data_IF_848452616098
#
_entry.id   IF_848452616098
#
_cell.length_a   1.000
_cell.length_b   1.000
_cell.length_c   1.000
_cell.angle_alpha   90.00
_cell.angle_beta   90.00
_cell.angle_gamma   90.00
#
_symmetry.space_group_name_H-M   'P 1'
#
loop_
_entity.id
_entity.type
_entity.pdbx_description
1 polymer ?
#
# COMPACT_ATOMS: atom_id res chain seq x y z
N UNK A 1 -9.61 13.98 16.32
CA UNK A 1 -8.67 12.89 16.62
C UNK A 1 -10.16 11.51 17.12
N UNK A 2 -10.29 10.58 16.04
CA UNK A 2 -10.81 9.31 16.28
C UNK A 2 -10.13 9.14 17.99
N UNK A 3 -11.14 8.24 18.92
CA UNK A 3 -11.09 7.83 20.04
C UNK A 3 -9.73 7.48 20.51
N UNK A 4 -8.90 7.95 21.14
CA UNK A 4 -7.50 7.14 21.57
C UNK A 4 -7.55 5.91 21.35
N UNK A 5 -6.44 4.88 20.76
CA UNK A 5 -6.59 3.43 20.85
C UNK A 5 -6.85 2.72 22.50
N UNK A 6 -6.66 3.21 23.26
CA UNK A 6 -6.68 3.02 24.68
C UNK A 6 -7.90 2.77 24.55
N UNK A 7 -8.71 4.08 24.32
CA UNK A 7 -10.15 4.24 24.80
C UNK A 7 -11.33 2.77 24.15
N UNK A 8 -10.83 2.89 22.90
CA UNK A 8 -11.04 1.09 22.22
C UNK A 8 -10.72 -0.31 22.85
N UNK A 9 -9.72 -0.16 24.15
CA UNK A 9 -9.50 -1.35 24.57
C UNK A 9 -7.93 -1.70 24.12
N UNK A 10 -7.19 -1.33 23.04
CA UNK A 10 -5.99 -1.22 22.72
C UNK A 10 -5.04 -1.70 23.42
N UNK A 11 -4.16 -2.51 24.00
CA UNK A 11 -2.82 -2.37 24.45
C UNK A 11 -2.05 -1.71 23.91
N UNK A 12 -1.02 -0.39 24.14
CA UNK A 12 -0.04 0.01 23.15
C UNK A 12 1.06 -0.25 23.76
N UNK A 13 2.19 -0.72 23.21
CA UNK A 13 3.96 -1.09 23.14
C UNK A 13 4.90 0.15 22.58
N UNK A 14 5.77 1.13 23.44
CA UNK A 14 6.22 1.66 22.85
C UNK A 14 7.86 1.49 22.77
N UNK A 15 7.94 2.04 21.13
CA UNK A 15 8.89 1.39 20.49
C UNK A 15 9.11 1.36 18.66
N UNK A 16 9.87 0.85 18.36
CA UNK A 16 10.17 0.67 16.71
C UNK A 16 10.51 -0.65 16.20
N UNK A 17 10.48 -0.72 14.81
CA UNK A 17 10.88 -1.97 14.39
C UNK A 17 12.33 -2.53 14.56
N UNK A 18 13.06 -1.71 15.31
CA UNK A 18 14.23 -2.21 15.80
C UNK A 18 14.64 -2.06 17.31
N UNK A 19 13.96 -1.94 17.77
CA UNK A 19 13.34 -2.21 19.24
C UNK A 19 12.61 -3.58 19.54
N UNK A 20 14.13 -4.96 19.63
CA UNK A 20 13.69 -5.96 19.49
C UNK A 20 13.18 -6.00 20.88
N UNK A 21 13.29 -5.70 22.15
CA UNK A 21 12.67 -6.21 23.21
C UNK A 21 11.13 -5.76 23.61
N UNK A 22 10.84 -4.23 22.79
CA UNK A 22 9.25 -4.09 22.68
C UNK A 22 8.81 -4.76 21.59
N UNK A 23 9.33 -5.17 20.18
CA UNK A 23 8.56 -6.47 19.71
C UNK A 23 8.82 -7.60 20.29
N UNK A 24 9.22 -8.09 21.17
CA UNK A 24 9.02 -9.63 21.94
C UNK A 24 7.88 -9.33 23.15
N UNK A 25 7.89 -7.88 23.88
CA UNK A 25 6.89 -8.06 24.66
C UNK A 25 5.17 -7.76 24.05
N UNK A 26 5.63 -6.84 22.46
CA UNK A 26 4.55 -7.00 22.02
C UNK A 26 3.49 -8.18 21.09
N UNK A 27 4.68 -8.99 21.16
CA UNK A 27 4.09 -10.64 20.47
C UNK A 27 3.88 -11.58 21.47
N UNK A 28 3.53 -10.81 22.47
CA UNK A 28 3.96 -12.29 24.40
C UNK A 28 2.16 -12.70 23.80
N UNK A 29 1.91 -13.77 23.86
CA UNK A 29 0.85 -14.07 24.26
C UNK A 29 -0.54 -13.67 23.32
N UNK A 30 0.22 -13.51 22.07
CA UNK A 30 -0.88 -13.13 21.09
C UNK A 30 -1.23 -14.37 19.82
N UNK A 31 -2.54 -14.90 19.22
CA UNK A 31 -2.74 -15.56 18.65
C UNK A 31 -2.46 -15.44 17.08
N UNK A 32 -2.11 -14.23 16.51
CA UNK A 32 -1.83 -13.91 15.00
C UNK A 32 -0.85 -11.99 15.19
N UNK A 33 -0.54 -11.96 13.73
CA UNK A 33 0.48 -10.98 13.95
C UNK A 33 0.01 -10.29 12.37
N UNK A 34 -0.29 -9.05 12.53
CA UNK A 34 -0.40 -8.44 11.17
C UNK A 34 1.22 -7.52 10.99
N UNK A 35 1.98 -7.85 9.94
CA UNK A 35 3.51 -6.60 10.02
C UNK A 35 3.06 -6.12 8.69
N UNK A 36 3.27 -4.61 8.49
CA UNK A 36 3.22 -3.79 7.86
C UNK A 36 4.80 -2.85 7.77
N UNK A 37 5.62 -2.44 7.02
CA UNK A 37 6.85 -1.80 7.26
C UNK A 37 6.64 -1.08 6.10
N UNK A 38 6.86 0.99 6.64
CA UNK A 38 7.18 1.29 5.78
C UNK A 38 8.85 0.87 5.27
N UNK A 39 8.79 1.52 3.84
CA UNK A 39 9.93 1.36 3.26
C UNK A 39 11.29 2.26 4.26
N UNK A 40 12.57 1.86 3.97
CA UNK A 40 13.86 2.15 4.46
C UNK A 40 14.51 2.83 3.96
N UNK A 41 15.00 2.87 3.99
CA UNK A 41 16.98 3.64 3.33
C UNK A 41 17.89 3.91 4.36
N UNK A 42 18.80 2.66 4.58
CA UNK A 42 19.09 1.41 3.62
C UNK A 42 18.07 0.57 3.72
N UNK A 43 17.96 -0.09 2.42
CA UNK A 43 16.43 -1.34 2.21
C UNK A 43 16.68 -2.30 3.04
N UNK A 44 18.04 -2.88 3.28
CA UNK A 44 18.54 -3.93 4.33
C UNK A 44 18.15 -3.64 5.64
N UNK A 45 17.26 -2.20 6.57
CA UNK A 45 17.05 -1.99 7.51
C UNK A 45 15.49 -2.74 7.33
N UNK A 46 14.58 -2.31 6.40
CA UNK A 46 13.26 -2.76 6.68
C UNK A 46 13.12 -4.19 6.21
N UNK A 47 14.51 -4.88 5.48
CA UNK A 47 14.20 -6.61 5.71
C UNK A 47 15.09 -7.00 7.08
N UNK A 48 15.46 -6.18 7.62
CA UNK A 48 16.09 -6.60 9.16
C UNK A 48 14.95 -6.74 9.98
N UNK A 49 14.42 -5.40 10.38
CA UNK A 49 12.78 -5.04 11.15
C UNK A 49 11.77 -6.43 10.66
N UNK A 50 11.96 -6.74 9.65
CA UNK A 50 10.69 -7.92 9.15
C UNK A 50 11.30 -9.28 10.17
N UNK A 51 12.95 -9.59 9.99
CA UNK A 51 13.32 -10.63 10.73
C UNK A 51 13.29 -10.51 12.55
N UNK A 52 13.36 -9.01 12.32
CA UNK A 52 12.82 -8.98 14.27
C UNK A 52 11.24 -9.03 14.56
N UNK A 53 10.33 -9.21 13.85
CA UNK A 53 9.11 -9.59 14.16
C UNK A 53 8.69 -11.06 14.13
N UNK A 54 9.32 -11.44 12.73
CA UNK A 54 9.03 -12.69 12.69
C UNK A 54 9.92 -13.83 13.63
N UNK A 55 11.00 -13.60 13.78
CA UNK A 55 11.87 -14.00 14.87
C UNK A 55 10.93 -13.89 16.54
N UNK A 56 10.42 -12.66 16.92
CA UNK A 56 9.64 -12.39 18.25
C UNK A 56 8.58 -12.92 18.11
N UNK A 57 7.64 -13.27 17.23
CA UNK A 57 6.52 -14.01 16.77
C UNK A 57 7.09 -15.62 17.28
N UNK A 58 8.14 -16.22 16.19
CA UNK A 58 8.22 -17.43 16.28
C UNK A 58 8.64 -17.93 17.94
N UNK A 59 9.63 -16.98 18.63
CA UNK A 59 9.86 -17.30 19.98
C UNK A 59 8.42 -16.89 21.13
N UNK A 60 7.63 -16.37 20.92
CA UNK A 60 6.68 -16.41 21.89
C UNK A 60 5.79 -17.85 21.53
N UNK A 61 5.64 -18.55 20.33
CA UNK A 61 5.08 -19.50 20.37
C UNK A 61 3.98 -19.76 20.27
N UNK A 62 3.03 -18.94 20.46
CA UNK A 62 1.66 -18.68 20.34
C UNK A 62 1.06 -18.02 19.55
N UNK A 63 1.76 -17.57 18.21
CA UNK A 63 1.00 -16.84 16.72
C UNK A 63 0.97 -18.27 15.99
N UNK A 64 -0.32 -17.76 15.45
CA UNK A 64 -0.74 -18.94 14.65
C UNK A 64 -0.95 -18.59 13.44
N UNK A 65 -1.49 -17.27 13.08
CA UNK A 65 -1.85 -16.59 11.75
C UNK A 65 -0.75 -15.31 11.66
N UNK A 66 0.02 -15.23 10.65
CA UNK A 66 1.15 -14.02 10.76
C UNK A 66 0.43 -13.89 8.93
N UNK A 67 -0.44 -12.88 9.03
CA UNK A 67 -0.60 -11.40 7.95
C UNK A 67 0.40 -11.07 7.64
N UNK A 68 1.32 -10.47 6.39
CA UNK A 68 2.03 -9.21 6.18
C UNK A 68 1.86 -8.74 4.69
N UNK A 69 1.39 -7.17 4.99
CA UNK A 69 1.40 -6.69 3.91
C UNK A 69 2.92 -5.85 2.80
N UNK A 70 2.54 -6.39 1.86
CA UNK A 70 4.01 -5.79 0.82
C UNK A 70 3.32 -4.92 -0.21
N UNK A 71 3.20 -4.91 -1.36
CA UNK A 71 3.07 -4.14 -2.65
C UNK A 71 2.93 -5.33 -3.93
N UNK A 72 1.91 -4.89 -4.54
CA UNK A 72 1.19 -5.40 -5.89
C UNK A 72 2.90 -5.69 -6.96
N UNK A 73 2.65 -6.72 -7.32
CA UNK A 73 3.52 -7.67 -8.09
C UNK A 73 4.98 -7.63 -7.58
N UNK A 74 5.22 -7.69 -6.48
CA UNK A 74 6.58 -7.46 -5.73
C UNK A 74 7.40 -8.74 -5.93
N UNK A 75 6.76 -10.12 -6.25
CA UNK A 75 7.26 -11.61 -6.10
C UNK A 75 7.23 -11.50 -7.83
N UNK A 76 6.50 -10.90 -8.95
CA UNK A 76 6.74 -10.80 -10.54
C UNK A 76 7.97 -10.52 -10.42
N UNK A 77 8.84 -10.98 -10.78
CA UNK A 77 10.15 -10.48 -11.77
C UNK A 77 10.36 -10.03 -13.59
N UNK A 78 9.08 -10.74 -13.81
CA UNK A 78 8.52 -10.70 -15.25
C UNK A 78 7.90 -8.97 -15.23
N UNK A 79 7.84 -8.30 -14.61
CA UNK A 79 6.98 -7.00 -14.25
C UNK A 79 7.97 -6.30 -14.06
N UNK A 80 9.16 -6.45 -13.43
CA UNK A 80 10.17 -5.48 -13.15
C UNK A 80 11.68 -6.11 -12.87
N UNK A 81 12.01 -6.90 -13.03
CA UNK A 81 13.17 -7.44 -12.96
C UNK A 81 13.97 -7.12 -14.20
N UNK A 82 13.87 -6.35 -15.11
CA UNK A 82 14.15 -5.91 -15.88
C UNK A 82 15.54 -4.36 -15.76
N UNK A 83 14.56 -3.64 -14.60
CA UNK A 83 14.96 -2.71 -13.96
C UNK A 83 16.72 -2.66 -13.12
N UNK A 84 17.43 -2.19 -13.80
CA UNK A 84 19.07 -2.22 -13.28
C UNK A 84 18.96 -2.29 -11.30
N UNK A 85 19.84 -3.17 -10.95
CA UNK A 85 19.79 -3.69 -9.68
C UNK A 85 19.79 -1.78 -8.77
N UNK A 86 20.24 -1.26 -9.14
CA UNK A 86 20.52 0.24 -8.51
C UNK A 86 19.36 1.15 -8.90
N UNK A 87 18.47 0.72 -9.68
CA UNK A 87 17.33 1.59 -9.90
C UNK A 87 16.36 1.19 -8.95
N UNK A 88 15.71 2.67 -8.31
CA UNK A 88 15.13 2.30 -7.10
C UNK A 88 13.96 1.54 -6.98
N UNK A 89 13.06 1.21 -7.79
CA UNK A 89 12.08 0.53 -7.89
C UNK A 89 12.39 -0.90 -8.09
N UNK A 90 13.56 -1.52 -8.32
CA UNK A 90 14.14 -2.73 -8.26
C UNK A 90 14.47 -2.95 -6.83
N UNK A 91 14.90 -2.09 -6.17
CA UNK A 91 15.41 -2.28 -4.97
C UNK A 91 14.01 -2.05 -3.95
N UNK A 92 13.40 -1.30 -4.38
CA UNK A 92 11.94 -1.30 -3.97
C UNK A 92 10.92 -3.00 -3.54
N UNK A 93 10.91 -3.09 -4.81
CA UNK A 93 10.43 -4.46 -5.17
C UNK A 93 10.85 -6.33 -4.49
N UNK A 94 12.57 -5.64 -4.57
CA UNK A 94 13.51 -6.73 -3.97
C UNK A 94 13.72 -6.70 -2.68
N UNK A 95 13.69 -5.34 -1.82
CA UNK A 95 12.58 -5.66 -0.46
C UNK A 95 11.48 -6.34 -0.11
N UNK A 96 10.77 -5.55 -0.54
CA UNK A 96 9.18 -5.81 -0.20
C UNK A 96 9.04 -7.93 -0.61
N UNK A 97 9.95 -8.11 -1.80
CA UNK A 97 10.25 -9.79 -2.20
C UNK A 97 10.91 -10.52 -0.88
N UNK A 98 11.38 -9.74 -1.08
CA UNK A 98 12.88 -10.45 0.96
C UNK A 98 11.81 -10.97 1.98
N UNK A 99 10.83 -9.54 2.57
CA UNK A 99 10.17 -9.60 3.19
C UNK A 99 9.24 -11.13 3.20
N UNK A 100 8.63 -10.89 1.99
CA UNK A 100 7.78 -12.00 1.52
C UNK A 100 8.37 -13.68 1.99
N UNK A 101 9.59 -13.55 1.41
CA UNK A 101 10.39 -14.92 1.20
C UNK A 101 10.77 -15.40 2.98
N UNK A 102 11.24 -13.80 3.91
CA UNK A 102 11.02 -14.42 5.29
C UNK A 102 9.95 -14.66 6.03
N UNK A 103 8.72 -14.25 5.82
CA UNK A 103 7.82 -14.93 5.99
C UNK A 103 7.15 -16.47 6.07
N UNK A 104 7.30 -16.40 4.07
CA UNK A 104 7.25 -17.93 3.84
C UNK A 104 8.33 -19.11 4.28
N UNK A 105 8.95 -18.53 4.59
CA UNK A 105 9.85 -19.54 5.07
C UNK A 105 9.94 -19.83 6.78
N UNK A 106 9.00 -18.92 7.67
CA UNK A 106 8.83 -19.05 8.92
C UNK A 106 8.07 -20.17 8.78
N UNK A 107 7.94 -21.22 10.13
CA UNK A 107 7.32 -22.47 10.27
C UNK A 107 5.86 -21.64 11.16
N UNK A 108 5.08 -20.61 10.79
CA UNK A 108 3.94 -20.59 11.56
C UNK A 108 2.90 -21.31 10.57
N UNK A 109 2.19 -21.94 11.63
CA UNK A 109 0.58 -22.51 10.97
C UNK A 109 0.25 -22.00 10.22
N UNK A 110 -0.28 -21.17 9.95
CA UNK A 110 -1.06 -20.09 9.10
C UNK A 110 -0.35 -18.66 8.08
N UNK A 111 0.17 -18.57 7.06
CA UNK A 111 0.79 -17.40 6.60
C UNK A 111 -0.43 -16.37 5.63
N UNK A 112 -0.25 -15.38 5.42
CA UNK A 112 -1.23 -14.93 4.07
C UNK A 112 -0.35 -13.22 3.51
N UNK A 113 -0.23 -13.64 2.35
CA UNK A 113 0.50 -12.26 2.20
C UNK A 113 -0.37 -11.35 0.84
N UNK A 114 -0.28 -9.85 1.32
CA UNK A 114 -1.95 -9.04 1.03
C UNK A 114 -0.58 -7.98 0.26
N UNK A 115 -0.89 -8.01 -1.15
CA UNK A 115 -0.05 -6.83 -2.02
C UNK A 115 -1.14 -6.08 -2.62
N UNK A 116 -1.66 -4.93 -1.59
CA UNK A 116 -2.13 -3.82 -1.94
C UNK A 116 -1.35 -3.32 -3.57
N UNK A 117 -2.31 -2.49 -4.20
CA UNK A 117 -2.42 -2.08 -5.35
C UNK A 117 -2.22 -0.21 -5.02
N UNK A 118 -2.43 0.71 -6.24
CA UNK A 118 -2.26 2.05 -5.62
C UNK A 118 -3.41 2.67 -4.60
N UNK A 119 -3.28 2.72 -3.44
CA UNK A 119 -4.04 3.65 -2.19
C UNK A 119 -5.16 4.59 -2.84
N UNK A 120 -6.14 4.55 -2.63
CA UNK A 120 -7.32 5.77 -3.06
C UNK A 120 -6.94 7.19 -1.39
N UNK A 121 -6.10 6.47 -0.95
CA UNK A 121 -5.65 7.51 -0.22
C UNK A 121 -4.44 8.25 -0.12
N UNK A 122 -3.62 7.68 -1.42
CA UNK A 122 -2.61 8.88 -1.82
C UNK A 122 -3.15 9.83 -2.40
N UNK A 123 -3.97 10.18 -2.92
CA UNK A 123 -4.90 11.45 -3.27
C UNK A 123 -5.08 12.58 -2.12
N UNK A 124 -5.13 12.00 -0.77
CA UNK A 124 -6.06 12.24 0.44
C UNK A 124 -4.20 13.04 1.26
N UNK A 125 -4.15 14.35 1.86
CA UNK A 125 -3.43 14.61 2.85
C UNK A 125 -3.34 13.90 3.71
N UNK A 126 -2.06 12.87 4.76
CA UNK A 126 -1.09 14.22 3.94
C UNK A 126 -0.20 13.40 3.04
N UNK A 127 -0.43 12.49 2.50
CA UNK A 127 0.00 11.50 1.74
C UNK A 127 0.01 12.39 -0.14
N UNK A 128 -0.80 12.77 -0.55
CA UNK A 128 -1.18 13.66 -1.54
C UNK A 128 0.12 14.83 -1.48
N UNK A 129 0.78 15.39 -0.79
CA UNK A 129 2.00 16.33 -0.67
C UNK A 129 2.86 15.23 -1.19
N UNK A 130 3.01 14.01 -0.98
CA UNK A 130 4.51 13.38 -1.72
C UNK A 130 4.05 13.19 -3.13
N UNK A 131 2.76 12.29 -3.48
CA UNK A 131 2.36 11.71 -4.62
C UNK A 131 2.03 12.64 -5.41
N UNK A 132 1.45 13.88 -5.48
CA UNK A 132 1.03 14.60 -6.16
C UNK A 132 1.14 16.16 -5.51
N UNK A 133 2.12 16.78 -5.32
CA UNK A 133 2.62 18.14 -4.83
C UNK A 133 1.79 18.97 -5.43
N UNK A 134 1.35 19.25 -6.76
CA UNK A 134 0.74 20.33 -7.43
C UNK A 134 -0.53 20.39 -7.53
N UNK A 135 -1.44 19.24 -6.77
CA UNK A 135 -2.42 18.42 -6.62
C UNK A 135 -3.09 20.18 -5.24
N UNK A 136 -1.79 20.05 -4.34
CA UNK A 136 -2.51 21.08 -3.23
C UNK A 136 -1.95 22.51 -3.06
N UNK A 137 -1.10 22.46 -4.21
CA UNK A 137 -0.49 23.91 -4.61
C UNK A 137 -1.17 24.75 -5.64
N UNK A 138 -1.51 23.69 -6.88
CA UNK A 138 -2.05 24.26 -8.01
C UNK A 138 -3.28 23.95 -8.71
N UNK A 139 -3.81 22.51 -7.51
CA UNK A 139 -4.95 22.11 -8.03
C UNK A 139 -4.80 21.49 -9.48
N UNK A 140 -3.53 20.50 -9.60
CA UNK A 140 -3.35 19.45 -10.95
C UNK A 140 -2.50 18.56 -10.50
N UNK A 141 -3.51 17.57 -11.06
CA UNK A 141 -2.75 16.22 -11.11
C UNK A 141 -1.44 16.38 -12.04
N UNK A 142 -0.46 16.26 -11.82
CA UNK A 142 0.73 16.43 -12.79
C UNK A 142 1.15 14.92 -12.81
N UNK A 143 1.29 13.97 -13.69
CA UNK A 143 1.99 12.79 -14.12
C UNK A 143 2.72 12.83 -15.39
N UNK A 144 2.98 11.34 -15.67
CA UNK A 144 4.02 10.81 -16.57
C UNK A 144 2.80 9.41 -17.37
N UNK A 145 1.97 9.08 -17.32
CA UNK A 145 1.20 8.44 -17.71
C UNK A 145 1.18 8.78 -19.38
N UNK A 146 0.97 7.60 -20.12
CA UNK A 146 0.68 7.68 -21.51
C UNK A 146 -0.60 7.59 -21.71
N UNK A 147 -1.36 7.84 -23.07
CA UNK A 147 -2.63 7.56 -23.18
C UNK A 147 -3.44 6.29 -23.14
N UNK A 148 -4.10 6.28 -22.49
CA UNK A 148 -4.79 4.78 -22.13
C UNK A 148 -4.00 3.88 -20.51
N UNK A 149 -2.82 4.41 -20.20
CA UNK A 149 -2.15 3.80 -19.13
C UNK A 149 -3.18 3.74 -18.13
N UNK A 150 -3.44 2.65 -17.45
CA UNK A 150 -4.05 1.72 -16.06
C UNK A 150 -3.28 1.46 -14.99
N UNK A 151 -3.70 1.83 -14.05
CA UNK A 151 -3.64 1.59 -12.46
C UNK A 151 -4.05 1.02 -11.88
N UNK A 152 -4.34 -0.01 -11.15
CA UNK A 152 -5.11 -0.97 -10.40
C UNK A 152 -5.25 0.31 -9.01
N UNK A 153 -5.99 0.30 -8.50
CA UNK A 153 -6.04 1.21 -7.23
C UNK A 153 -7.20 0.12 -6.11
N UNK A 154 -6.98 0.80 -4.65
CA UNK A 154 -8.03 0.36 -3.51
C UNK A 154 -7.91 0.94 -2.53
N UNK A 155 -8.82 0.48 -1.97
CA UNK A 155 -8.89 1.48 -0.34
C UNK A 155 -8.42 0.78 0.36
N UNK A 156 -7.74 1.67 1.87
CA UNK A 156 -7.36 1.22 2.48
C UNK A 156 -8.35 0.14 3.34
N UNK A 157 -9.14 0.83 3.70
CA UNK A 157 -10.16 -0.32 3.89
C UNK A 157 -10.32 -1.45 3.59
N UNK A 158 -10.78 -1.42 2.45
CA UNK A 158 -10.23 -2.91 2.14
C UNK A 158 -9.22 -3.63 2.23
N UNK A 159 -8.08 -3.23 2.29
CA UNK A 159 -6.60 -3.96 3.01
C UNK A 159 -7.12 -4.41 4.38
N UNK A 160 -6.92 -3.76 5.10
CA UNK A 160 -7.53 -3.78 6.53
C UNK A 160 -8.47 -5.09 6.66
N UNK A 161 -9.75 -4.97 5.97
CA UNK A 161 -10.63 -6.15 5.83
C UNK A 161 -10.28 -7.55 5.54
N UNK A 162 -9.30 -7.51 4.30
CA UNK A 162 -8.37 -8.49 4.42
C UNK A 162 -7.76 -9.41 5.72
N UNK A 163 -6.95 -8.38 5.72
CA UNK A 163 -6.11 -8.22 7.19
C UNK A 163 -6.24 -8.84 7.99
N UNK A 164 -7.85 -8.14 8.57
CA UNK A 164 -8.20 -9.26 10.18
C UNK A 164 -9.02 -10.09 9.60
N UNK A 165 -9.50 -10.31 8.10
CA UNK A 165 -10.28 -12.04 7.84
C UNK A 165 -8.94 -12.63 8.08
N UNK A 166 -7.91 -12.82 7.39
CA UNK A 166 -6.75 -13.40 7.71
C UNK A 166 -6.47 -14.00 9.14
N UNK A 167 -6.13 -13.02 10.20
CA UNK A 167 -6.38 -13.50 11.24
C UNK A 167 -7.30 -13.89 11.75
N UNK A 168 -8.62 -13.83 11.23
CA UNK A 168 -9.57 -14.49 12.02
C UNK A 168 -10.03 -15.52 12.01
N UNK A 169 -9.80 -15.75 10.34
CA UNK A 169 -9.84 -17.35 9.33
C UNK A 169 -8.80 -17.39 8.92
N UNK A 170 -7.58 -17.89 9.67
CA UNK A 170 -6.27 -18.39 9.03
C UNK A 170 -6.92 -19.50 8.15
N UNK A 171 -7.43 -20.50 8.36
CA UNK A 171 -7.80 -21.78 7.54
C UNK A 171 -7.85 -21.37 6.19
N UNK A 172 -8.86 -20.19 5.92
CA UNK A 172 -9.39 -19.84 4.91
C UNK A 172 -8.29 -19.28 3.74
N UNK A 173 -7.57 -18.64 4.21
CA UNK A 173 -6.47 -17.71 3.81
C UNK A 173 -4.88 -18.14 3.72
N UNK A 174 -4.37 -19.60 4.37
CA UNK A 174 -3.62 -20.15 4.76
C UNK A 174 -2.92 -20.30 3.23
N UNK A 175 -1.43 -19.51 3.12
CA UNK A 175 -0.94 -19.71 2.10
C UNK A 175 -1.25 -18.88 0.88
N UNK A 176 -1.82 -18.30 1.40
CA UNK A 176 -2.55 -17.12 0.03
C UNK A 176 -1.37 -16.18 -0.25
N UNK A 177 -1.39 -15.99 -1.52
CA UNK A 177 -0.80 -14.73 -1.69
C UNK A 177 -1.27 -13.78 -2.95
N UNK A 178 -2.34 -12.82 -2.04
CA UNK A 178 -3.10 -11.82 -2.91
C UNK A 178 -2.91 -10.70 -3.23
N UNK A 179 -3.00 -10.08 -4.96
CA UNK A 179 -2.53 -9.37 -5.22
C UNK A 179 -4.15 -8.15 -4.61
N UNK A 180 -4.02 -7.38 -4.21
CA UNK A 180 -5.55 -6.91 -3.91
C UNK A 180 -5.72 -5.30 -4.86
N UNK A 181 -5.96 -5.80 -5.40
CA UNK A 181 -6.79 -4.66 -6.56
C UNK A 181 -8.63 -4.36 -6.64
N UNK A 182 -8.94 -3.11 -6.71
CA UNK A 182 -10.27 -3.05 -7.30
C UNK A 182 -10.18 -2.44 -8.86
N UNK A 183 -10.67 -1.39 -8.70
CA UNK A 183 -10.59 -0.41 -10.05
C UNK A 183 -8.94 -0.35 -10.95
N UNK A 184 -9.27 -0.25 -11.91
CA UNK A 184 -7.77 -0.13 -12.64
C UNK A 184 -8.36 0.63 -13.50
N UNK A 185 -8.05 2.29 -12.61
CA UNK A 185 -8.28 3.31 -13.50
C UNK A 185 -7.03 4.54 -14.35
N UNK A 186 -7.78 5.02 -15.65
CA UNK A 186 -6.93 5.88 -16.30
C UNK A 186 -6.40 7.12 -15.58
N UNK A 187 -5.27 7.61 -15.56
CA UNK A 187 -5.87 9.61 -14.76
C UNK A 187 -6.84 10.20 -15.06
N UNK A 188 -7.21 9.97 -16.69
CA UNK A 188 -8.72 11.08 -16.85
C UNK A 188 -9.82 10.85 -15.68
N UNK A 189 -10.08 9.42 -15.59
CA UNK A 189 -11.34 8.48 -15.42
C UNK A 189 -10.64 9.05 -13.26
N UNK A 190 -9.52 9.01 -12.78
CA UNK A 190 -8.99 9.43 -11.73
C UNK A 190 -9.75 10.90 -11.64
N UNK A 191 -9.01 11.66 -12.52
CA UNK A 191 -9.25 13.06 -12.17
C UNK A 191 -10.88 13.54 -12.44
N UNK A 192 -11.70 12.66 -13.20
CA UNK A 192 -13.57 12.91 -13.42
C UNK A 192 -13.74 12.58 -11.47
N UNK A 193 -13.29 11.62 -11.29
CA UNK A 193 -14.03 11.24 -9.86
C UNK A 193 -13.82 12.06 -9.04
N UNK A 194 -12.08 12.58 -8.90
CA UNK A 194 -11.65 13.78 -7.55
C UNK A 194 -12.15 14.72 -7.66
N UNK A 195 -12.44 15.39 -9.09
CA UNK A 195 -13.16 16.56 -9.17
C UNK A 195 -14.68 16.24 -8.84
N UNK A 196 -15.42 15.52 -9.24
CA UNK A 196 -17.27 15.28 -8.72
C UNK A 196 -17.10 15.19 -7.29
N UNK A 197 -16.46 14.39 -6.65
CA UNK A 197 -16.36 14.18 -5.04
C UNK A 197 -16.15 15.50 -4.59
N UNK A 198 -15.23 15.85 -4.72
CA UNK A 198 -14.68 17.68 -4.45
C UNK A 198 -15.51 18.76 -4.71
N UNK A 199 -16.41 18.73 -5.90
CA UNK A 199 -16.88 19.59 -6.48
C UNK A 199 -16.47 20.87 -7.40
N UNK A 200 -14.92 20.72 -7.68
CA UNK A 200 -13.93 21.90 -7.99
C UNK A 200 -13.51 21.42 -9.11
N UNK A 201 -12.90 21.62 -10.55
CA UNK A 201 -12.32 21.12 -11.76
C UNK A 201 -10.81 21.34 -10.86
N UNK A 202 -10.23 19.79 -11.14
CA UNK A 202 -9.09 19.25 -11.42
C UNK A 202 -8.68 19.54 -12.54
N UNK A 203 -7.03 20.00 -12.95
CA UNK A 203 -6.29 20.03 -14.23
C UNK A 203 -5.38 18.52 -14.18
N UNK A 204 -4.83 18.47 -15.28
CA UNK A 204 -3.59 17.35 -15.44
C UNK A 204 -2.77 18.28 -15.90
N UNK A 205 -1.71 17.46 -15.60
CA UNK A 205 -0.38 18.10 -16.61
C UNK A 205 0.18 16.99 -16.44
N UNK A 206 0.80 16.95 -18.42
CA UNK A 206 2.32 15.88 -18.36
C UNK A 206 3.31 16.34 -18.32
N UNK A 207 4.06 15.38 -17.48
CA UNK A 207 5.61 16.13 -16.97
C UNK A 207 6.52 16.06 -18.02
N UNK A 208 7.36 16.78 -18.41
CA UNK A 208 8.52 16.84 -19.19
C UNK A 208 9.95 15.71 -18.74
N UNK A 209 10.38 15.02 -19.54
CA UNK A 209 11.30 13.97 -19.38
C UNK A 209 12.37 14.77 -17.82
N UNK A 210 12.80 16.50 -18.22
CA UNK A 210 13.73 17.20 -17.52
C UNK A 210 12.86 17.37 -16.23
N UNK A 211 11.22 17.37 -16.01
CA UNK A 211 11.01 17.78 -14.60
C UNK A 211 11.17 16.40 -13.84
N UNK A 212 10.69 14.79 -14.93
CA UNK A 212 11.00 13.52 -14.29
C UNK A 212 12.17 13.62 -13.86
N UNK A 213 13.28 13.67 -14.46
CA UNK A 213 14.99 13.48 -14.44
C UNK A 213 15.57 14.44 -12.41
N UNK A 214 14.64 15.62 -12.72
CA UNK A 214 14.83 16.70 -11.66
C UNK A 214 14.69 16.64 -10.06
N UNK A 215 13.15 16.08 -10.30
CA UNK A 215 12.70 15.22 -9.06
C UNK A 215 13.02 13.67 -8.80
N UNK A 216 13.90 13.28 -9.72
CA UNK A 216 13.71 11.54 -9.39
C UNK A 216 12.43 10.90 -8.13
N UNK A 217 13.01 10.64 -6.63
CA UNK A 217 12.59 9.82 -5.91
C UNK A 217 11.95 11.02 -5.32
N UNK A 218 11.62 12.33 -5.35
CA UNK A 218 10.88 12.92 -4.58
C UNK A 218 10.00 12.86 -4.38
N UNK A 219 8.86 12.47 -5.79
CA UNK A 219 8.03 12.41 -6.22
C UNK A 219 7.35 10.94 -5.93
N UNK A 220 7.01 10.26 -4.61
CA UNK A 220 7.16 8.58 -4.74
C UNK A 220 5.98 7.86 -6.13
N UNK A 221 5.32 8.69 -6.78
CA UNK A 221 3.90 8.14 -7.95
C UNK A 221 4.76 8.42 -9.27
N UNK A 222 6.40 8.49 -9.48
CA UNK A 222 6.40 8.51 -10.72
C UNK A 222 7.18 7.27 -10.92
N UNK A 223 7.91 6.30 -10.43
CA UNK A 223 8.58 5.09 -10.71
C UNK A 223 7.28 4.36 -10.84
N UNK A 224 6.14 4.49 -10.31
CA UNK A 224 4.81 3.18 -10.79
C UNK A 224 3.72 3.68 -11.45
N UNK A 225 3.95 5.23 -12.19
CA UNK A 225 3.71 5.60 -13.50
C UNK A 225 4.08 5.12 -14.60
N UNK A 226 5.81 4.89 -14.36
CA UNK A 226 6.14 4.97 -15.36
C UNK A 226 6.37 3.24 -16.03
N UNK A 227 5.87 2.56 -14.50
CA UNK A 227 6.00 0.93 -15.10
C UNK A 227 4.77 0.80 -15.27
N UNK A 228 3.50 1.86 -14.93
CA UNK A 228 2.15 1.05 -15.53
C UNK A 228 2.31 1.26 -17.15
N UNK A 229 2.92 2.70 -18.04
CA UNK A 229 3.19 2.75 -19.23
C UNK A 229 3.80 1.86 -19.66
N UNK A 230 4.73 0.45 -19.53
CA UNK A 230 5.53 -0.56 -19.57
C UNK A 230 4.94 -1.37 -19.44
N UNK A 231 4.18 -1.62 -18.38
CA UNK A 231 3.20 -3.51 -18.29
C UNK A 231 2.03 -2.83 -17.69
N UNK A 232 1.17 -3.93 -18.42
CA UNK A 232 -0.31 -4.07 -17.90
C UNK A 232 -0.17 -4.59 -16.32
N UNK A 233 -1.11 -3.30 -15.65
CA UNK A 233 -0.79 -3.52 -14.14
C UNK A 233 -2.19 -4.01 -13.78
N UNK A 234 -3.31 -4.58 -14.70
CA UNK A 234 -4.38 -4.79 -13.64
C UNK A 234 -4.74 -5.72 -13.15
N UNK A 235 -5.59 -5.25 -12.09
CA UNK A 235 -6.22 -7.02 -10.98
C UNK A 235 -7.70 -6.97 -11.16
N UNK A 236 -8.10 -8.22 -11.35
CA UNK A 236 -9.67 -8.55 -11.57
C UNK A 236 -9.63 -8.78 -9.74
N UNK A 237 -10.71 -7.15 -9.53
CA UNK A 237 -11.13 -7.02 -8.32
C UNK A 237 -12.56 -8.07 -7.83
N UNK A 238 -13.11 -8.04 -9.06
CA UNK A 238 -14.30 -8.40 -9.24
C UNK A 238 -14.31 -10.34 -8.90
N UNK A 239 -13.12 -10.72 -8.93
CA UNK A 239 -12.66 -12.55 -9.35
C UNK A 239 -12.13 -11.81 -7.45
N UNK A 240 -11.75 -11.40 -6.95
CA UNK A 240 -11.37 -11.07 -5.60
C UNK A 240 -12.40 -10.79 -4.75
N UNK A 241 -13.72 -10.68 -4.99
CA UNK A 241 -14.87 -10.07 -4.32
C UNK A 241 -15.47 -11.52 -4.51
N UNK A 242 -15.66 -12.07 -5.42
CA UNK A 242 -16.55 -13.40 -5.45
C UNK A 242 -15.61 -14.30 -4.90
N UNK A 243 -14.10 -14.78 -4.89
CA UNK A 243 -13.87 -15.40 -4.17
C UNK A 243 -13.56 -15.34 -2.36
N UNK A 244 -13.71 -14.34 -2.31
CA UNK A 244 -13.20 -14.17 -1.05
C UNK A 244 -14.55 -13.56 0.08
N UNK A 245 -15.26 -12.87 -0.23
CA UNK A 245 -16.98 -12.51 -0.09
C UNK A 245 -16.52 -11.34 0.58
N UNK A 246 -15.83 -10.74 0.50
CA UNK A 246 -15.85 -9.44 1.32
C UNK A 246 -15.53 -8.13 -0.42
N UNK A 247 -16.97 -7.22 0.18
CA UNK A 247 -16.86 -6.41 -0.73
C UNK A 247 -15.97 -5.40 -0.67
N UNK A 248 -15.84 -4.72 -2.22
CA UNK A 248 -14.84 -3.52 -2.56
C UNK A 248 -15.50 -2.13 -1.97
N UNK A 249 -14.36 -1.53 -1.72
CA UNK A 249 -15.21 0.12 -1.94
C UNK A 249 -14.72 0.74 -3.48
N UNK A 250 -15.85 1.71 -4.09
CA UNK A 250 -15.15 2.24 -5.43
C UNK A 250 -14.62 3.40 -4.49
N UNK A 251 -13.79 3.84 -5.71
CA UNK A 251 -13.14 4.97 -5.52
C UNK A 251 -14.06 6.63 -5.50
N UNK A 252 -14.85 6.94 -5.88
CA UNK A 252 -15.83 8.28 -6.14
C UNK A 252 -16.29 8.35 -5.04
N UNK A 253 -16.62 6.74 -4.38
CA UNK A 253 -17.57 6.49 -3.12
C UNK A 253 -16.54 7.40 -1.63
N UNK A 254 -15.70 6.19 -2.20
CA UNK A 254 -14.33 6.78 -1.10
C UNK A 254 -14.20 8.49 -0.75
N UNK A 255 -14.14 9.15 -2.13
CA UNK A 255 -13.37 10.07 -1.75
C UNK A 255 -14.73 11.18 -1.76
N UNK A 256 -16.13 10.61 -1.55
CA UNK A 256 -17.05 11.23 -1.08
C UNK A 256 -17.02 11.28 0.02
N UNK A 257 -16.36 10.08 0.76
CA UNK A 257 -16.78 9.67 2.03
C UNK A 257 -15.33 10.62 2.97
N UNK A 258 -14.59 10.88 2.16
CA UNK A 258 -12.93 11.08 3.09
C UNK A 258 -12.98 12.85 2.55
N UNK A 259 -14.08 13.42 2.16
CA UNK A 259 -14.44 14.77 1.27
C UNK A 259 -13.60 15.81 2.07
N UNK A 260 -13.85 15.59 3.46
CA UNK A 260 -13.21 16.79 4.39
C UNK A 260 -11.58 16.78 3.82
N UNK A 261 -10.79 15.54 3.69
CA UNK A 261 -9.79 15.58 3.40
C UNK A 261 -8.96 15.56 1.75
N UNK A 262 -9.98 15.19 1.25
CA UNK A 262 -10.05 15.55 -0.38
C UNK A 262 -9.81 17.28 -0.69
N UNK A 263 -10.72 17.80 0.17
CA UNK A 263 -10.98 19.48 0.08
C UNK A 263 -9.59 20.14 0.61
N UNK A 264 -8.73 19.31 1.67
CA UNK A 264 -7.43 19.62 1.99
C UNK A 264 -6.39 19.81 0.95
N UNK A 265 -6.63 18.38 0.20
CA UNK A 265 -5.46 18.15 -0.11
C UNK A 265 -5.36 18.85 -1.97
N UNK A 266 -6.43 19.47 -1.97
CA UNK A 266 -7.09 20.23 -3.70
C UNK A 266 -6.69 21.56 -3.24
N UNK A 267 -5.95 22.59 -4.36
CA UNK A 267 -5.75 23.77 -3.95
C UNK A 267 -6.93 24.66 -4.62
N UNK A 268 -7.25 25.19 -3.34
CA UNK A 268 -8.26 26.43 -3.36
C UNK A 268 -10.18 26.09 -3.29
N UNK A 269 -10.05 24.77 -2.80
CA UNK A 269 -11.01 23.80 -2.66
C UNK A 269 -11.72 24.13 -0.92
N UNK A 270 -11.65 25.37 -0.53
CA UNK A 270 -12.30 25.55 0.76
C UNK A 270 -13.48 26.48 0.61
#
# INVERSE_FOLDING_TARGET
MPLSFKEKGVVIFKGDFDDVEAIKAATKGVDGVFQNLSPTWPAEQQIQQAKNIVNAALEAGTVKSYVVSTAFYCSNRRIWGHYDPSHELHIYYTTKSAVEDIVKKADFPSYTILRPAWLYQNYLVPQSGYYFPELSTEGILAHVYEPNTRMPHIDVDNVEHFAAAALIEPDKFNGHEIELGNENLTLEETRELLSKAAGVDINTRIRSKQEVIKLGFKVGTLIFQQLANEKDLSIDGKALVEKYGIPFNNFGDVMTREKDELLKSIAGAK
#
